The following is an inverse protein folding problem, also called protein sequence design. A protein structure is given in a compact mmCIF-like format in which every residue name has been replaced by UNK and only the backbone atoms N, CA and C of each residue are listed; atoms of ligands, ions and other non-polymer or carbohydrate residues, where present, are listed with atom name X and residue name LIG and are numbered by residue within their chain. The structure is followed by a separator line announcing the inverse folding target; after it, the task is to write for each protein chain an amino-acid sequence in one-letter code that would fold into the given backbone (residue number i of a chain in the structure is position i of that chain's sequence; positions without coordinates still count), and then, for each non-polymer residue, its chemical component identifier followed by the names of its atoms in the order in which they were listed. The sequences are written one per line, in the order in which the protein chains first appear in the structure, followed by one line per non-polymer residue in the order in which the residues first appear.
data_IF_441696980238
#
_entry.id   IF_441696980238
#
_cell.length_a   1.000
_cell.length_b   1.000
_cell.length_c   1.000
_cell.angle_alpha   90.00
_cell.angle_beta   90.00
_cell.angle_gamma   90.00
#
_symmetry.space_group_name_H-M   'P 1'
#
loop_
_entity.id
_entity.type
_entity.pdbx_description
1 polymer ?
#
# COMPACT_ATOMS: atom_id res chain seq x y z
N UNK A 1 -39.46 -7.40 -24.73
CA UNK A 1 -39.21 -6.06 -24.26
C UNK A 1 -37.64 -6.29 -24.16
N UNK A 2 -37.09 -4.81 -24.24
CA UNK A 2 -35.65 -4.12 -23.79
C UNK A 2 -35.18 -5.16 -22.56
N UNK A 3 -33.91 -5.90 -23.07
CA UNK A 3 -33.12 -6.56 -21.75
C UNK A 3 -32.04 -5.35 -20.50
N UNK A 4 -33.23 -5.11 -19.70
CA UNK A 4 -32.18 -3.87 -18.55
C UNK A 4 -30.87 -4.28 -18.38
N UNK A 5 -30.13 -3.68 -18.72
CA UNK A 5 -28.74 -4.02 -18.02
C UNK A 5 -28.29 -4.25 -16.43
N UNK A 6 -27.66 -5.28 -16.34
CA UNK A 6 -28.24 -5.43 -14.91
C UNK A 6 -26.96 -4.49 -13.80
N UNK A 7 -25.62 -4.20 -14.80
CA UNK A 7 -25.00 -3.45 -14.33
C UNK A 7 -25.23 -1.70 -14.54
N UNK A 8 -26.23 -1.61 -14.33
CA UNK A 8 -26.83 -0.37 -15.22
C UNK A 8 -28.43 0.55 -14.45
N UNK A 9 -28.40 1.05 -13.07
CA UNK A 9 -27.04 0.98 -11.83
C UNK A 9 -26.35 0.34 -11.33
N UNK A 10 -24.69 0.33 -11.65
CA UNK A 10 -24.25 -0.48 -10.92
C UNK A 10 -24.57 -1.39 -9.42
N UNK A 11 -24.56 -2.42 -9.24
CA UNK A 11 -25.10 -2.65 -7.78
C UNK A 11 -23.85 -3.31 -6.68
N UNK A 12 -22.77 -2.72 -7.62
CA UNK A 12 -21.18 -3.64 -6.93
C UNK A 12 -20.52 -2.81 -6.46
N UNK A 13 -21.35 -1.55 -6.08
CA UNK A 13 -20.68 -0.57 -4.64
C UNK A 13 -19.23 0.00 -5.12
N UNK A 14 -18.58 0.86 -4.33
CA UNK A 14 -17.20 1.25 -4.48
C UNK A 14 -15.94 0.54 -4.91
N UNK A 15 -14.78 1.20 -5.57
CA UNK A 15 -13.98 0.29 -6.13
C UNK A 15 -14.07 -1.47 -6.32
N UNK A 16 -15.08 -1.46 -7.01
CA UNK A 16 -15.84 -2.98 -7.82
C UNK A 16 -16.09 -2.62 -9.34
N UNK A 17 -16.02 -3.26 -10.19
CA UNK A 17 -16.36 -3.60 -11.47
C UNK A 17 -17.80 -4.60 -11.50
N UNK A 18 -18.66 -3.87 -12.30
CA UNK A 18 -19.61 -5.22 -12.12
C UNK A 18 -19.25 -5.54 -13.91
N UNK A 19 -20.11 -7.02 -14.05
CA UNK A 19 -19.72 -7.69 -15.30
C UNK A 19 -21.38 -8.06 -15.35
N UNK A 20 -22.03 -8.16 -16.45
CA UNK A 20 -23.32 -8.90 -17.25
C UNK A 20 -22.35 -10.18 -17.15
N UNK A 21 -23.40 -11.54 -16.56
CA UNK A 21 -22.98 -12.54 -16.89
C UNK A 21 -24.15 -13.53 -16.55
N UNK A 22 -24.99 -13.83 -17.87
CA UNK A 22 -26.11 -14.66 -17.84
C UNK A 22 -27.41 -13.95 -17.61
N UNK A 23 -27.62 -12.44 -18.01
CA UNK A 23 -28.16 -10.95 -17.54
C UNK A 23 -28.46 -11.08 -15.61
N UNK A 24 -27.24 -11.33 -14.84
CA UNK A 24 -27.09 -10.91 -13.88
C UNK A 24 -25.91 -10.53 -13.17
N UNK A 25 -25.91 -9.53 -12.92
CA UNK A 25 -24.34 -8.21 -12.32
C UNK A 25 -23.57 -9.52 -11.60
N UNK A 26 -22.40 -9.36 -12.18
CA UNK A 26 -21.34 -10.35 -11.25
C UNK A 26 -20.37 -8.95 -10.90
N UNK A 27 -19.96 -9.03 -9.22
CA UNK A 27 -19.17 -7.93 -8.60
C UNK A 27 -17.87 -8.54 -8.19
N UNK A 28 -16.48 -7.49 -8.93
CA UNK A 28 -15.16 -8.20 -8.33
C UNK A 28 -14.59 -6.44 -7.98
N UNK A 29 -13.79 -6.57 -7.22
CA UNK A 29 -13.03 -5.89 -6.70
C UNK A 29 -12.12 -5.02 -7.66
N UNK A 30 -11.51 -3.95 -8.46
CA UNK A 30 -10.92 -3.51 -9.64
C UNK A 30 -9.30 -3.68 -8.75
N UNK A 31 -8.43 -3.87 -9.71
CA UNK A 31 -7.19 -3.87 -9.17
C UNK A 31 -6.47 -3.01 -8.27
N UNK A 32 -5.87 -3.75 -7.46
CA UNK A 32 -5.69 -3.02 -6.37
C UNK A 32 -5.88 -3.21 -5.27
N UNK A 33 -7.23 -3.55 -5.23
CA UNK A 33 -8.29 -3.44 -3.83
C UNK A 33 -8.63 -4.84 -3.38
N UNK A 34 -8.80 -4.62 -2.16
CA UNK A 34 -8.92 -6.42 -1.57
C UNK A 34 -10.28 -6.11 -0.76
N UNK A 35 -11.08 -8.07 -0.47
CA UNK A 35 -11.87 -7.69 0.35
C UNK A 35 -13.03 -8.47 -0.96
N UNK A 36 -14.35 -8.32 -0.77
CA UNK A 36 -15.38 -8.68 -1.40
C UNK A 36 -16.22 -7.51 -1.78
N UNK A 37 -16.82 -7.07 -2.97
CA UNK A 37 -17.80 -6.16 -3.02
C UNK A 37 -19.25 -6.37 -2.43
N UNK A 38 -20.12 -5.14 -2.00
CA UNK A 38 -19.30 -4.03 -2.07
C UNK A 38 -18.91 -3.53 -1.16
N UNK A 39 -17.79 -3.85 -0.40
CA UNK A 39 -16.91 -3.87 0.23
C UNK A 39 -15.19 -3.76 -0.06
N UNK A 40 -15.14 -3.64 -1.12
CA UNK A 40 -13.61 -3.48 -1.95
C UNK A 40 -12.83 -2.22 -1.00
N UNK A 41 -12.03 -2.74 -0.24
CA UNK A 41 -11.27 -1.47 0.24
C UNK A 41 -9.59 -1.59 -0.20
N UNK A 42 -8.85 -0.75 -0.11
CA UNK A 42 -6.99 -0.57 -0.30
C UNK A 42 -6.32 -1.32 0.42
N UNK A 43 -5.48 -1.56 0.29
CA UNK A 43 -4.60 -2.67 0.85
C UNK A 43 -4.20 -2.08 2.70
N UNK A 44 -4.30 -0.81 2.64
CA UNK A 44 -3.85 0.08 3.73
C UNK A 44 -4.70 1.41 3.54
N UNK A 45 -5.00 1.94 4.87
CA UNK A 45 -5.27 3.42 4.83
C UNK A 45 -4.53 4.00 5.63
N UNK A 46 -3.98 3.08 6.69
CA UNK A 46 -3.28 3.55 8.22
C UNK A 46 -2.02 2.82 7.53
N UNK A 47 -0.88 3.22 8.56
CA UNK A 47 0.40 2.42 8.68
C UNK A 47 0.27 1.18 9.18
N UNK A 48 -0.39 1.28 10.56
CA UNK A 48 -0.97 0.06 11.56
C UNK A 48 -1.86 -1.62 10.36
N UNK A 49 -1.95 -1.02 9.26
CA UNK A 49 -2.37 -1.99 8.39
C UNK A 49 -1.42 -2.63 8.04
N UNK A 50 -0.30 -2.06 7.86
CA UNK A 50 0.51 -2.96 6.86
C UNK A 50 1.52 -4.18 7.84
N UNK A 51 2.67 -4.51 7.57
CA UNK A 51 3.65 -5.54 8.10
C UNK A 51 4.24 -4.26 9.24
N UNK A 52 4.95 -4.71 10.12
CA UNK A 52 5.69 -3.31 11.07
C UNK A 52 6.67 -2.91 10.39
N UNK A 53 7.76 -4.02 9.67
CA UNK A 53 8.86 -2.99 8.82
C UNK A 53 8.27 -2.50 7.40
N UNK A 54 7.21 -1.89 7.07
CA UNK A 54 6.40 -1.27 5.81
C UNK A 54 5.62 0.02 6.59
N UNK A 55 5.27 0.99 5.65
CA UNK A 55 4.23 1.81 5.99
C UNK A 55 3.04 2.00 5.23
N UNK A 56 2.45 2.85 4.91
CA UNK A 56 1.02 3.15 4.01
C UNK A 56 1.42 4.22 3.72
N UNK A 57 1.50 4.26 1.92
CA UNK A 57 1.24 5.79 1.22
C UNK A 57 0.54 5.07 -0.11
N UNK A 58 0.10 6.25 -0.25
CA UNK A 58 -0.94 6.12 -1.46
C UNK A 58 -1.59 4.19 -1.95
N UNK A 59 -2.53 4.28 -0.85
CA UNK A 59 -3.21 3.06 -0.32
C UNK A 59 -2.58 2.03 -0.57
N UNK A 60 -0.83 1.68 -0.81
CA UNK A 60 -0.21 0.42 -0.75
C UNK A 60 0.92 0.62 0.27
N UNK A 61 1.20 -0.78 0.41
CA UNK A 61 2.57 -0.91 1.95
C UNK A 61 3.45 -1.00 1.18
N UNK A 62 4.23 -0.07 1.77
CA UNK A 62 5.86 0.30 0.92
C UNK A 62 6.63 -0.05 2.11
N UNK A 63 8.49 -0.32 1.59
CA UNK A 63 9.66 -0.44 2.61
C UNK A 63 9.84 1.23 2.82
N UNK A 64 9.78 1.71 3.61
CA UNK A 64 10.57 3.17 3.61
C UNK A 64 11.67 3.62 4.15
N UNK A 65 12.26 2.32 3.89
CA UNK A 65 13.89 2.99 3.68
C UNK A 65 14.61 3.63 2.64
N UNK A 66 14.13 2.88 1.02
CA UNK A 66 14.90 2.69 0.00
C UNK A 66 14.81 4.28 -0.17
N UNK A 67 15.93 5.03 -0.30
CA UNK A 67 16.26 6.67 -0.55
C UNK A 67 15.99 7.85 0.52
N UNK A 68 15.53 7.25 2.06
CA UNK A 68 15.91 7.52 3.26
C UNK A 68 17.18 8.22 3.83
N UNK A 69 17.75 7.08 4.11
CA UNK A 69 19.39 7.27 4.61
C UNK A 69 20.18 7.66 3.89
N UNK A 70 21.68 8.36 4.49
CA UNK A 70 22.81 8.98 4.03
C UNK A 70 23.76 7.74 3.31
N UNK A 71 24.87 8.01 2.73
CA UNK A 71 25.86 7.25 1.94
C UNK A 71 26.33 6.35 3.46
N UNK A 72 26.27 5.58 3.16
CA UNK A 72 27.09 4.08 4.61
C UNK A 72 25.97 4.48 5.80
N UNK A 73 24.73 4.74 5.77
CA UNK A 73 23.88 4.76 7.10
C UNK A 73 23.53 3.17 6.65
N UNK A 74 22.84 2.45 7.71
CA UNK A 74 21.83 1.23 7.66
C UNK A 74 20.85 1.95 8.00
N UNK A 75 19.59 1.54 7.37
CA UNK A 75 18.60 1.64 7.54
C UNK A 75 17.51 0.44 8.38
N UNK A 76 16.92 0.67 9.37
CA UNK A 76 15.92 -0.74 9.78
C UNK A 76 14.58 0.60 10.10
N UNK A 77 13.73 -0.44 9.78
CA UNK A 77 12.18 -0.01 9.70
C UNK A 77 11.70 -0.29 11.33
N UNK A 78 11.32 0.60 12.34
CA UNK A 78 10.32 0.64 13.61
C UNK A 78 9.29 1.22 13.34
N UNK A 79 8.53 0.60 13.85
CA UNK A 79 7.02 0.91 13.91
C UNK A 79 6.67 1.69 12.77
N UNK A 80 6.92 1.24 11.29
CA UNK A 80 6.37 2.10 10.05
C UNK A 80 7.17 3.01 9.65
N UNK A 81 8.22 3.44 10.81
CA UNK A 81 9.37 4.49 10.61
C UNK A 81 10.70 3.96 10.32
N UNK A 82 11.47 4.60 9.29
CA UNK A 82 13.14 4.44 9.04
C UNK A 82 14.00 5.16 9.72
N UNK A 83 15.03 4.20 10.53
CA UNK A 83 15.59 4.72 11.32
C UNK A 83 16.92 4.32 10.52
N UNK A 84 17.20 5.68 10.78
CA UNK A 84 19.32 5.80 9.95
C UNK A 84 20.22 5.81 11.12
N UNK A 85 21.23 4.94 11.18
CA UNK A 85 22.25 4.38 12.41
C UNK A 85 23.53 4.45 11.10
N UNK A 86 24.33 5.14 11.52
CA UNK A 86 26.08 4.90 11.42
C UNK A 86 25.98 3.43 11.83
N UNK A 87 26.95 2.65 11.08
CA UNK A 87 26.89 1.47 11.12
C UNK A 87 28.51 1.54 12.01
N UNK A 88 28.35 -0.17 12.97
CA UNK A 88 29.47 0.06 14.28
C UNK A 88 31.32 0.89 13.53
N UNK A 89 31.65 1.48 13.91
CA UNK A 89 33.41 1.91 13.77
C UNK A 89 33.15 3.32 12.65
N UNK A 90 31.77 3.77 12.65
CA UNK A 90 31.70 5.03 11.47
C UNK A 90 30.96 6.26 12.33
N UNK A 91 31.24 7.00 12.30
CA UNK A 91 30.29 8.46 12.65
C UNK A 91 29.74 9.57 11.49
N UNK A 92 29.05 10.52 11.79
CA UNK A 92 28.54 11.85 10.52
C UNK A 92 26.58 11.52 11.58
N UNK A 93 26.31 12.20 9.86
CA UNK A 93 25.26 12.45 10.21
C UNK A 93 23.96 10.81 9.11
N UNK A 94 23.50 10.49 9.63
CA UNK A 94 23.23 8.89 9.02
C UNK A 94 21.81 9.02 8.30
N UNK A 95 21.36 10.63 8.12
CA UNK A 95 20.45 10.86 7.05
C UNK A 95 21.48 12.05 5.51
N UNK A 96 22.82 12.09 5.79
CA UNK A 96 23.43 12.46 4.83
C UNK A 96 24.76 11.70 4.40
N UNK A 97 25.51 11.06 5.21
CA UNK A 97 26.80 10.62 5.14
C UNK A 97 27.59 10.06 6.46
N UNK A 98 27.70 8.96 6.30
CA UNK A 98 28.47 8.19 7.78
C UNK A 98 29.96 7.97 6.95
N UNK A 99 31.07 8.37 8.22
CA UNK A 99 32.52 8.36 7.83
C UNK A 99 33.31 7.41 9.05
N UNK A 100 34.39 6.59 8.80
CA UNK A 100 35.49 6.72 9.41
C UNK A 100 35.65 7.10 10.65
N UNK A 101 35.52 6.56 12.04
CA UNK A 101 36.13 7.61 13.27
C UNK A 101 37.42 8.04 13.03
#
# INVERSE_FOLDING_TARGET
PPEEDPCNPSPCGANSQCRKINNQAVCSCIPGYLGTPPNCRPECVLSSECPPNMACSNQKCFDPCPGTCGIRAQCNVVNHNPICICQQGLTGDPFVSCYPM
#
